data_IF_361022588859
#
_entry.id   IF_361022588859
#
_cell.length_a   1.000
_cell.length_b   1.000
_cell.length_c   1.000
_cell.angle_alpha   90.00
_cell.angle_beta   90.00
_cell.angle_gamma   90.00
#
_symmetry.space_group_name_H-M   'P 1'
#
loop_
_entity.id
_entity.type
_entity.pdbx_description
1 polymer ?
#
# COMPACT_ATOMS: atom_id res chain seq x y z
N UNK A 1 5.68 -20.09 5.33
CA UNK A 1 6.49 -20.89 5.84
C UNK A 1 8.05 -20.48 6.59
N UNK A 2 8.33 -20.63 7.81
CA UNK A 2 10.01 -20.14 7.94
C UNK A 2 10.83 -20.94 6.82
N UNK A 3 10.62 -21.78 6.53
CA UNK A 3 11.72 -22.38 5.34
C UNK A 3 11.83 -21.39 3.84
N UNK A 4 10.44 -21.21 3.41
CA UNK A 4 10.40 -19.85 2.65
C UNK A 4 11.12 -18.90 2.55
N UNK A 5 10.49 -18.51 3.86
CA UNK A 5 11.78 -17.55 4.08
C UNK A 5 13.09 -17.19 4.27
N UNK A 6 13.65 -18.43 4.50
CA UNK A 6 14.56 -18.86 4.19
C UNK A 6 15.77 -18.42 3.25
N UNK A 7 14.68 -19.43 1.92
CA UNK A 7 14.69 -19.87 0.61
C UNK A 7 15.11 -18.27 0.13
N UNK A 8 13.92 -17.30 0.42
CA UNK A 8 13.65 -16.14 0.05
C UNK A 8 14.69 -15.23 0.09
N UNK A 9 15.69 -15.00 1.46
CA UNK A 9 16.79 -14.54 1.90
C UNK A 9 17.77 -14.64 1.45
N UNK A 10 18.15 -16.36 1.33
CA UNK A 10 19.35 -16.81 0.53
C UNK A 10 19.28 -16.13 -0.87
N UNK A 11 17.83 -16.16 -1.99
CA UNK A 11 18.06 -15.76 -3.02
C UNK A 11 17.97 -13.73 -3.33
N UNK A 12 17.77 -13.77 -1.88
CA UNK A 12 18.44 -11.68 -1.98
C UNK A 12 19.54 -11.73 -1.77
N UNK A 13 19.93 -12.42 -0.70
CA UNK A 13 21.51 -12.34 -0.98
C UNK A 13 22.35 -12.47 -2.30
N UNK A 14 22.00 -13.82 -2.88
CA UNK A 14 22.47 -13.79 -4.10
C UNK A 14 22.64 -13.43 -4.98
N UNK A 15 21.39 -12.38 -5.12
CA UNK A 15 21.07 -11.36 -6.41
C UNK A 15 21.88 -10.32 -5.64
N UNK A 16 22.11 -9.93 -4.01
CA UNK A 16 22.71 -8.86 -3.94
C UNK A 16 23.85 -8.66 -4.47
N UNK A 17 24.75 -10.49 -4.24
CA UNK A 17 26.12 -10.31 -4.30
C UNK A 17 26.38 -10.39 -6.02
N UNK A 18 25.49 -11.00 -6.50
CA UNK A 18 25.63 -10.54 -8.27
C UNK A 18 25.63 -9.09 -8.71
N UNK A 19 24.74 -8.29 -8.34
CA UNK A 19 24.87 -6.81 -8.34
C UNK A 19 25.89 -6.23 -7.80
N UNK A 20 26.33 -6.85 -6.88
CA UNK A 20 27.55 -6.12 -6.47
C UNK A 20 28.83 -6.28 -6.92
N UNK A 21 28.87 -7.95 -7.69
CA UNK A 21 30.72 -7.94 -8.70
C UNK A 21 29.93 -7.58 -9.99
N UNK A 22 28.68 -7.76 -10.72
CA UNK A 22 28.48 -7.71 -12.05
C UNK A 22 28.18 -6.08 -12.79
N UNK A 23 27.37 -5.55 -11.80
CA UNK A 23 26.89 -4.30 -11.70
C UNK A 23 26.80 -3.18 -10.49
N UNK A 24 27.68 -3.20 -9.41
CA UNK A 24 27.68 -2.13 -8.48
C UNK A 24 27.21 -0.95 -8.95
N UNK A 25 27.38 -0.52 -9.94
CA UNK A 25 26.45 1.25 -10.25
C UNK A 25 25.41 1.30 -9.92
N UNK A 26 24.37 0.19 -10.38
CA UNK A 26 23.47 0.05 -10.17
C UNK A 26 22.67 0.02 -8.66
N UNK A 27 23.27 -0.38 -7.63
CA UNK A 27 23.39 -0.42 -6.54
C UNK A 27 23.14 0.57 -6.18
N UNK A 28 24.60 1.59 -6.83
CA UNK A 28 24.89 3.19 -5.99
C UNK A 28 23.77 3.98 -6.27
N UNK A 29 22.74 3.45 -7.53
CA UNK A 29 21.77 4.22 -8.39
C UNK A 29 20.20 3.92 -7.60
N UNK A 30 20.01 2.70 -6.65
CA UNK A 30 18.92 2.54 -6.12
C UNK A 30 18.71 3.75 -5.27
N UNK A 31 17.37 4.02 -5.38
CA UNK A 31 16.73 5.10 -4.36
C UNK A 31 16.53 4.27 -2.73
N UNK A 32 17.66 3.84 -2.21
CA UNK A 32 17.78 3.56 -1.04
C UNK A 32 17.05 4.48 0.11
N UNK A 33 16.27 5.95 0.18
CA UNK A 33 15.32 6.66 0.56
C UNK A 33 14.45 5.95 0.23
N UNK A 34 13.40 5.53 -0.84
CA UNK A 34 12.78 4.94 -1.32
C UNK A 34 12.12 3.43 -0.19
N UNK A 35 13.38 2.60 -0.18
CA UNK A 35 13.09 1.63 0.29
C UNK A 35 12.84 1.94 2.04
N UNK A 36 13.66 2.83 2.08
CA UNK A 36 13.75 2.85 3.94
C UNK A 36 12.03 3.59 4.21
N UNK A 37 11.51 4.09 3.47
CA UNK A 37 9.85 4.16 3.45
C UNK A 37 9.76 3.23 3.76
N UNK A 38 9.66 2.29 2.68
CA UNK A 38 8.66 1.14 2.73
C UNK A 38 9.12 0.29 3.80
N UNK A 39 10.22 0.04 3.86
CA UNK A 39 10.22 -0.48 5.76
C UNK A 39 9.70 0.16 6.69
N UNK A 40 9.92 1.19 6.84
CA UNK A 40 8.88 2.31 8.39
C UNK A 40 7.33 2.23 7.76
N UNK A 41 7.17 2.07 6.43
CA UNK A 41 5.78 1.89 6.68
C UNK A 41 5.18 0.69 7.28
N UNK A 42 6.09 -1.08 6.98
CA UNK A 42 5.54 -2.14 7.35
C UNK A 42 5.43 -2.00 8.97
N UNK A 43 6.89 -1.40 9.07
CA UNK A 43 6.91 -1.29 10.61
C UNK A 43 5.89 -0.40 11.52
N UNK A 44 5.35 0.99 10.79
CA UNK A 44 4.28 1.59 11.48
C UNK A 44 2.80 1.00 11.62
N UNK A 45 2.40 0.31 10.49
CA UNK A 45 1.14 -0.87 10.42
C UNK A 45 1.33 -2.19 11.67
N UNK A 46 2.99 -2.45 11.51
CA UNK A 46 2.94 -3.50 13.09
C UNK A 46 2.62 -3.10 14.33
N UNK A 47 3.21 -1.82 14.41
CA UNK A 47 2.76 -0.63 15.82
C UNK A 47 1.28 -0.33 15.58
N UNK A 48 1.06 0.03 14.67
CA UNK A 48 -0.70 0.29 14.63
C UNK A 48 -1.57 -0.95 15.32
N UNK A 49 -0.70 -2.36 14.94
CA UNK A 49 -2.25 -3.32 15.22
C UNK A 49 -1.58 -3.14 16.37
N UNK A 50 -0.47 -3.16 17.23
CA UNK A 50 -0.65 -3.37 18.50
C UNK A 50 -1.12 -2.73 19.39
N UNK A 51 -1.35 -1.03 19.46
CA UNK A 51 -2.13 0.16 19.93
C UNK A 51 -3.48 -0.39 20.31
N UNK A 52 -4.04 -0.23 21.50
CA UNK A 52 -4.31 -0.67 22.44
C UNK A 52 -5.81 0.30 22.26
N UNK A 53 -5.60 1.49 21.71
CA UNK A 53 -6.63 2.70 21.44
C UNK A 53 -7.45 2.18 19.76
N UNK A 54 -6.82 1.54 19.20
CA UNK A 54 -7.14 1.21 17.48
C UNK A 54 -7.71 -0.15 17.77
N UNK A 55 -7.38 -1.33 18.91
CA UNK A 55 -7.58 -2.44 18.51
C UNK A 55 -9.30 -2.46 18.37
N UNK A 56 -10.18 -1.93 19.50
CA UNK A 56 -11.58 -1.97 19.39
C UNK A 56 -11.98 -1.22 18.01
N UNK A 57 -11.81 -0.55 17.19
CA UNK A 57 -11.98 -0.01 16.22
C UNK A 57 -11.25 -1.38 15.17
N UNK A 58 -10.63 -1.88 15.06
CA UNK A 58 -10.10 -2.81 13.99
C UNK A 58 -10.60 -4.17 14.25
N UNK A 59 -11.17 -3.95 15.59
CA UNK A 59 -12.14 -5.68 15.57
C UNK A 59 -13.33 -5.10 14.98
N UNK A 60 -13.60 -3.76 15.21
CA UNK A 60 -15.44 -4.38 14.73
C UNK A 60 -15.48 -3.63 13.03
N UNK A 61 -14.26 -3.81 12.29
CA UNK A 61 -14.06 -4.41 11.00
C UNK A 61 -14.61 -5.16 10.72
N UNK A 62 -14.40 -6.86 11.29
CA UNK A 62 -14.88 -8.09 11.52
C UNK A 62 -16.15 -7.98 11.32
N UNK A 63 -17.19 -7.06 12.02
CA UNK A 63 -18.68 -7.06 11.56
C UNK A 63 -19.38 -6.13 10.22
N UNK A 64 -18.43 -5.37 9.79
CA UNK A 64 -18.63 -4.90 8.82
C UNK A 64 -19.61 -5.26 7.50
N UNK A 65 -20.59 -4.93 7.25
CA UNK A 65 -20.84 -4.85 6.13
C UNK A 65 -20.53 -4.97 4.74
N UNK A 66 -21.00 -6.02 3.56
CA UNK A 66 -19.40 -5.39 2.37
C UNK A 66 -19.31 -4.20 2.24
N UNK A 67 -20.25 -3.21 1.69
CA UNK A 67 -20.24 -2.12 1.73
C UNK A 67 -19.46 -0.98 2.70
N UNK A 68 -19.64 -1.46 3.88
CA UNK A 68 -18.54 -0.65 5.16
C UNK A 68 -16.90 -1.41 4.72
N UNK A 69 -16.88 -2.55 4.77
CA UNK A 69 -16.00 -3.01 4.45
C UNK A 69 -15.09 -2.15 3.28
N UNK A 70 -15.71 -2.25 2.36
CA UNK A 70 -15.44 -1.46 0.86
C UNK A 70 -14.90 -0.20 1.21
N UNK A 71 -15.93 0.63 2.23
CA UNK A 71 -15.65 2.09 2.06
C UNK A 71 -14.12 2.09 3.22
N UNK A 72 -14.34 1.39 4.40
CA UNK A 72 -13.22 1.41 5.19
C UNK A 72 -12.01 0.93 4.53
N UNK A 73 -11.40 0.39 3.96
CA UNK A 73 -10.44 -0.56 2.97
C UNK A 73 -10.06 0.91 2.35
N UNK A 74 -11.27 1.55 1.12
CA UNK A 74 -10.72 2.67 -0.02
C UNK A 74 -10.48 3.84 1.22
N UNK A 75 -10.92 4.07 2.43
CA UNK A 75 -10.70 5.18 3.46
C UNK A 75 -9.33 5.66 4.21
N UNK A 76 -9.25 4.03 4.49
CA UNK A 76 -7.86 3.66 5.28
C UNK A 76 -6.78 4.25 3.96
N UNK A 77 -6.84 3.41 2.65
CA UNK A 77 -5.58 3.12 1.56
C UNK A 77 -5.31 4.69 1.38
N UNK A 78 -6.55 6.28 2.01
CA UNK A 78 -6.11 7.02 1.51
C UNK A 78 -5.32 7.77 2.72
N UNK A 79 -5.26 7.33 3.75
CA UNK A 79 -4.28 7.99 4.77
C UNK A 79 -3.15 6.69 5.12
N UNK A 80 -2.78 5.42 4.71
CA UNK A 80 -1.30 4.63 5.13
C UNK A 80 -1.02 4.21 3.55
N UNK A 81 -1.30 4.06 2.97
CA UNK A 81 -1.69 3.78 1.23
C UNK A 81 -2.08 2.12 1.40
N UNK A 82 -2.35 1.96 -0.23
CA UNK A 82 -2.78 0.67 -0.41
C UNK A 82 -2.43 -0.45 0.28
N UNK A 83 -1.04 -0.72 0.42
CA UNK A 83 -0.38 -1.94 0.35
C UNK A 83 -0.16 -2.00 2.17
N UNK A 84 -0.02 -1.30 2.82
CA UNK A 84 -0.32 -1.00 4.44
C UNK A 84 -1.81 -1.78 4.84
N UNK A 85 -2.54 -0.75 4.33
CA UNK A 85 -4.04 -0.98 4.42
C UNK A 85 -4.60 -2.09 4.21
N UNK A 86 -4.22 -3.02 3.10
CA UNK A 86 -4.19 -4.72 3.20
C UNK A 86 -3.59 -5.29 4.13
N UNK A 87 -1.98 -4.92 4.42
CA UNK A 87 -1.87 -5.93 5.34
C UNK A 87 -2.60 -5.75 6.92
N UNK A 88 -2.89 -4.64 7.19
CA UNK A 88 -3.95 -3.87 8.42
C UNK A 88 -5.07 -5.02 8.40
N UNK A 89 -5.81 -4.82 7.16
CA UNK A 89 -7.12 -5.75 7.14
C UNK A 89 -7.00 -7.04 6.88
N UNK A 90 -6.10 -7.74 6.28
CA UNK A 90 -6.22 -8.97 6.29
C UNK A 90 -5.87 -9.82 8.20
N UNK A 91 -5.48 -9.10 8.77
CA UNK A 91 -5.42 -9.76 9.79
C UNK A 91 -6.84 -9.77 10.76
N UNK A 92 -8.10 -8.85 10.52
CA UNK A 92 -9.03 -8.97 10.51
C UNK A 92 -10.26 -9.66 9.93
N UNK A 93 -10.05 -9.67 8.36
CA UNK A 93 -10.75 -9.84 7.29
C UNK A 93 -10.34 -10.84 6.39
N UNK A 94 -10.79 -11.61 6.12
CA UNK A 94 -10.36 -13.24 5.32
C UNK A 94 -9.60 -12.03 3.89
N UNK A 95 -8.95 -12.71 2.88
CA UNK A 95 -8.93 -12.12 1.77
C UNK A 95 -9.48 -12.40 0.31
N UNK A 96 -10.67 -11.35 0.48
CA UNK A 96 -11.76 -11.59 0.10
C UNK A 96 -10.81 -10.96 -1.56
N UNK A 97 -12.17 -11.14 -2.68
CA UNK A 97 -12.06 -10.39 -4.17
C UNK A 97 -12.15 -8.70 -3.76
N UNK A 98 -13.65 -8.61 -3.18
CA UNK A 98 -14.25 -6.88 -2.66
C UNK A 98 -12.85 -6.69 -1.96
N UNK A 99 -11.91 -7.08 -1.09
CA UNK A 99 -11.35 -6.14 -0.38
C UNK A 99 -9.72 -5.99 -1.38
N UNK A 100 -9.77 -6.68 -2.08
CA UNK A 100 -8.37 -6.93 -3.35
C UNK A 100 -8.94 -5.40 -4.19
N UNK A 101 -10.16 -5.55 -4.57
CA UNK A 101 -10.70 -4.04 -5.44
C UNK A 101 -10.62 -2.94 -4.55
N UNK A 102 -11.49 -2.98 -3.58
CA UNK A 102 -11.23 -2.12 -2.21
C UNK A 102 -10.20 -1.02 -2.07
N UNK A 103 -9.27 -1.81 -1.62
CA UNK A 103 -7.73 -1.80 -1.47
C UNK A 103 -7.10 -0.97 -2.38
N UNK A 104 -7.51 -1.37 -3.86
CA UNK A 104 -6.78 -0.92 -5.17
C UNK A 104 -7.67 0.02 -5.57
N UNK A 105 -8.71 0.18 -5.65
CA UNK A 105 -9.42 1.63 -5.57
C UNK A 105 -8.90 2.69 -4.71
N UNK A 106 -8.26 2.28 -3.74
CA UNK A 106 -8.11 3.41 -2.28
C UNK A 106 -6.98 3.60 -3.01
N UNK A 107 -6.08 3.61 -3.89
CA UNK A 107 -4.84 3.76 -4.69
C UNK A 107 -5.02 4.71 -5.57
N UNK A 108 -6.08 5.56 -6.00
CA UNK A 108 -6.70 6.37 -6.59
C UNK A 108 -6.85 7.73 -5.15
N UNK A 109 -7.42 8.48 -5.40
CA UNK A 109 -7.58 9.77 -4.86
C UNK A 109 -6.17 10.62 -4.34
N UNK A 110 -5.97 10.80 -2.70
CA UNK A 110 -4.86 11.29 -2.72
C UNK A 110 -3.99 10.50 -2.69
N UNK A 111 -2.32 11.70 -2.79
CA UNK A 111 -1.35 11.17 -3.53
C UNK A 111 -0.94 10.14 -2.45
N UNK A 112 -0.62 10.01 -0.78
CA UNK A 112 -0.45 8.83 0.03
C UNK A 112 -1.29 8.25 0.07
N UNK A 113 -2.35 7.58 -1.08
CA UNK A 113 -3.36 6.59 -1.32
C UNK A 113 -2.54 5.69 -1.88
N UNK A 114 -1.54 5.55 -2.66
CA UNK A 114 -0.71 4.50 -3.21
C UNK A 114 0.91 5.62 -3.23
N UNK A 115 1.82 4.24 -2.92
CA UNK A 115 3.30 4.56 -3.02
C UNK A 115 3.61 5.05 -4.58
N UNK A 116 2.86 4.26 -5.57
CA UNK A 116 3.19 4.75 -6.50
C UNK A 116 2.94 5.77 -7.14
N UNK A 117 1.54 6.81 -6.64
CA UNK A 117 1.63 8.17 -6.72
C UNK A 117 2.73 9.19 -6.40
N UNK A 118 3.14 8.92 -4.92
CA UNK A 118 4.48 9.30 -4.60
C UNK A 118 5.55 9.48 -5.45
N UNK A 119 5.99 7.79 -6.22
CA UNK A 119 6.95 7.68 -6.97
C UNK A 119 6.74 8.77 -8.18
N UNK A 120 5.83 8.80 -8.87
CA UNK A 120 4.91 9.35 -9.94
C UNK A 120 5.33 10.62 -9.64
N UNK A 121 4.85 11.32 -8.88
CA UNK A 121 5.40 12.59 -8.44
C UNK A 121 6.90 12.71 -8.30
N UNK A 122 7.06 12.11 -7.65
CA UNK A 122 8.47 12.47 -7.04
C UNK A 122 9.49 12.74 -8.83
N UNK A 123 8.95 11.78 -9.79
CA UNK A 123 9.83 11.60 -11.04
C UNK A 123 9.62 12.89 -12.12
N UNK A 124 8.26 13.20 -11.75
CA UNK A 124 7.52 14.21 -12.89
C UNK A 124 8.56 15.61 -12.94
N UNK A 125 8.91 15.87 -11.36
CA UNK A 125 9.81 17.34 -10.54
C UNK A 125 8.94 18.64 -11.04
N UNK A 126 7.81 18.76 -11.61
CA UNK A 126 6.76 19.66 -12.08
C UNK A 126 5.74 20.13 -10.50
N UNK A 127 6.06 21.04 -10.13
CA UNK A 127 4.91 21.55 -8.45
C UNK A 127 3.67 21.59 -8.81
N UNK A 128 3.26 21.72 -10.05
CA UNK A 128 1.54 22.02 -11.32
C UNK A 128 1.08 20.74 -10.94
N UNK A 129 2.00 19.60 -10.68
CA UNK A 129 1.85 18.27 -10.83
C UNK A 129 1.12 17.91 -9.93
N UNK A 130 1.18 18.10 -8.99
CA UNK A 130 0.29 18.17 -7.62
C UNK A 130 -1.07 18.30 -7.41
N UNK A 131 -1.56 19.27 -8.16
CA UNK A 131 -2.72 19.67 -8.48
C UNK A 131 -3.15 19.09 -9.72
N UNK A 132 -2.49 18.74 -10.57
CA UNK A 132 -3.33 18.61 -11.37
C UNK A 132 -3.56 16.67 -11.32
N UNK A 133 -3.01 16.10 -10.66
CA UNK A 133 -3.10 14.83 -10.00
C UNK A 133 -4.41 14.95 -8.99
N UNK A 134 -4.53 15.41 -8.20
CA UNK A 134 -5.60 15.46 -7.69
C UNK A 134 -7.17 15.87 -8.38
N UNK A 135 -6.84 16.69 -9.60
CA UNK A 135 -7.59 17.15 -10.52
C UNK A 135 -8.38 15.52 -11.03
N UNK A 136 -7.58 14.50 -11.45
CA UNK A 136 -7.99 13.77 -12.02
C UNK A 136 -8.02 12.19 -11.25
N UNK A 137 -7.47 12.23 -10.65
CA UNK A 137 -7.30 11.22 -9.33
C UNK A 137 -8.58 11.24 -7.94
N UNK A 138 -9.14 12.28 -7.78
CA UNK A 138 -10.27 12.47 -7.07
C UNK A 138 -11.19 11.77 -7.99
N UNK A 139 -12.12 12.66 -8.92
CA UNK A 139 -13.19 11.93 -9.91
C UNK A 139 -12.89 10.43 -10.16
N UNK A 140 -11.64 10.16 -10.40
CA UNK A 140 -11.16 8.40 -10.55
C UNK A 140 -11.51 7.70 -9.86
N UNK A 141 -10.72 8.06 -8.28
CA UNK A 141 -11.26 7.33 -7.33
C UNK A 141 -13.28 7.48 -7.12
N UNK A 142 -13.83 8.11 -7.30
CA UNK A 142 -15.49 8.70 -7.24
C UNK A 142 -15.54 7.11 -8.00
N UNK A 143 -15.51 7.39 -9.30
CA UNK A 143 -15.89 6.28 -10.45
C UNK A 143 -15.29 5.07 -10.41
N UNK A 144 -14.40 4.69 -9.90
CA UNK A 144 -14.04 3.40 -9.56
C UNK A 144 -14.72 3.30 -8.57
N UNK A 145 -14.84 3.66 -7.24
CA UNK A 145 -15.47 3.11 -5.71
C UNK A 145 -16.75 2.96 -6.38
N UNK A 146 -17.72 3.91 -7.30
CA UNK A 146 -19.01 3.66 -7.38
C UNK A 146 -19.00 2.29 -7.99
N UNK A 147 -18.28 2.17 -9.63
CA UNK A 147 -18.58 0.99 -10.57
C UNK A 147 -17.74 -0.14 -10.08
N UNK A 148 -16.82 -0.33 -8.69
CA UNK A 148 -16.23 -0.95 -8.30
C UNK A 148 -16.98 -2.18 -7.65
N UNK A 149 -17.86 -1.39 -6.45
CA UNK A 149 -18.77 -1.99 -5.78
C UNK A 149 -19.91 -3.01 -6.31
N UNK A 150 -20.17 -2.33 -7.66
CA UNK A 150 -21.27 -3.10 -8.53
C UNK A 150 -20.92 -4.12 -9.38
N UNK A 151 -19.37 -4.37 -9.52
CA UNK A 151 -19.11 -5.81 -10.21
C UNK A 151 -18.73 -6.31 -9.28
N UNK A 152 -18.50 -6.56 -8.29
CA UNK A 152 -17.74 -7.29 -6.61
C UNK A 152 -19.10 -7.86 -5.78
#
# INVERSE_FOLDING_TARGET
TALEMKFALWGALLVAAGFLVLARRVLISVDWTLLLVFIAMFIDVHLLIQLPALQGALHSVTDLSPLGLWLTAIGLSQFISNVPSTILLINYVPPTVLLAWAVNVGGFGLLPGSLANLIALRMANDRRIWWRFHVWSLPMLIWAALIGFMLV
#
